data_IF_912848403115
#
_entry.id   IF_912848403115
#
_cell.length_a   1.000
_cell.length_b   1.000
_cell.length_c   1.000
_cell.angle_alpha   90.00
_cell.angle_beta   90.00
_cell.angle_gamma   90.00
#
_symmetry.space_group_name_H-M   'P 1'
#
loop_
_entity.id
_entity.type
_entity.pdbx_description
1 polymer ?
#
# COMPACT_ATOMS: atom_id res chain seq x y z
N UNK A 1 24.70 -26.13 26.73
CA UNK A 1 23.10 -25.24 26.21
C UNK A 1 23.57 -24.46 25.57
N UNK A 2 21.98 -24.25 24.68
CA UNK A 2 21.40 -22.47 24.12
C UNK A 2 21.48 -21.67 25.03
N UNK A 3 22.27 -20.20 24.60
CA UNK A 3 22.41 -19.58 25.52
C UNK A 3 21.85 -18.08 24.63
N UNK A 4 21.18 -17.33 24.73
CA UNK A 4 20.40 -16.21 24.13
C UNK A 4 21.43 -15.45 24.73
N UNK A 5 21.82 -15.22 25.80
CA UNK A 5 22.38 -13.84 26.84
C UNK A 5 24.11 -14.03 26.32
N UNK A 6 24.46 -14.96 26.34
CA UNK A 6 25.67 -15.36 26.65
C UNK A 6 25.92 -15.36 24.92
N UNK A 7 25.25 -15.57 23.69
CA UNK A 7 24.96 -15.51 22.04
C UNK A 7 25.96 -16.72 21.64
N UNK A 8 25.87 -17.76 22.50
CA UNK A 8 27.00 -18.80 21.93
C UNK A 8 26.89 -19.64 20.83
N UNK A 9 26.22 -18.63 19.49
CA UNK A 9 25.85 -19.59 18.46
C UNK A 9 26.00 -18.69 17.28
N UNK A 10 26.11 -19.28 15.94
CA UNK A 10 26.93 -18.26 15.01
C UNK A 10 25.83 -17.23 14.52
N UNK A 11 26.05 -15.78 14.28
CA UNK A 11 25.30 -14.80 13.71
C UNK A 11 25.97 -14.48 12.51
N UNK A 12 26.19 -14.79 11.80
CA UNK A 12 27.21 -14.41 10.53
C UNK A 12 27.43 -15.66 9.61
N UNK A 13 27.53 -15.64 8.40
CA UNK A 13 27.54 -16.23 7.11
C UNK A 13 26.17 -17.36 7.04
N UNK A 14 25.19 -16.93 7.76
CA UNK A 14 24.36 -18.10 6.71
C UNK A 14 23.84 -17.74 5.12
N UNK A 15 23.30 -18.85 5.07
CA UNK A 15 22.81 -19.08 3.19
C UNK A 15 21.40 -18.13 3.23
N UNK A 16 21.46 -16.71 2.67
CA UNK A 16 19.88 -16.54 2.03
C UNK A 16 19.03 -17.60 1.47
N UNK A 17 17.84 -17.59 1.90
CA UNK A 17 17.29 -18.53 1.35
C UNK A 17 15.92 -17.84 0.31
N UNK A 18 15.67 -16.85 1.05
CA UNK A 18 14.58 -15.55 0.16
C UNK A 18 14.35 -14.59 1.21
N UNK A 19 13.16 -14.27 0.57
CA UNK A 19 12.05 -13.00 1.26
C UNK A 19 10.63 -13.37 1.26
N UNK A 20 9.81 -13.31 2.27
CA UNK A 20 8.48 -13.47 1.91
C UNK A 20 7.67 -12.14 2.77
N UNK A 21 6.84 -11.51 2.15
CA UNK A 21 6.33 -10.81 2.63
C UNK A 21 4.17 -10.86 2.94
N UNK A 22 3.85 -10.16 3.45
CA UNK A 22 2.53 -10.45 3.65
C UNK A 22 1.82 -9.11 3.81
N UNK A 23 0.51 -9.32 3.18
CA UNK A 23 -0.90 -7.55 3.55
C UNK A 23 -1.89 -8.59 3.80
N UNK A 24 -3.00 -7.69 4.22
CA UNK A 24 -4.04 -7.63 4.42
C UNK A 24 -4.63 -7.73 3.34
N UNK A 25 -5.52 -9.00 2.73
CA UNK A 25 -5.62 -8.58 1.33
C UNK A 25 -7.52 -8.27 1.28
N UNK A 26 -7.90 -7.46 0.71
CA UNK A 26 -9.32 -6.88 0.67
C UNK A 26 -10.01 -7.77 0.62
N UNK A 27 -10.82 -7.93 1.24
CA UNK A 27 -12.26 -8.78 0.81
C UNK A 27 -12.50 -9.29 -0.55
N UNK A 28 -13.17 -10.61 -1.16
CA UNK A 28 -13.10 -11.45 -2.58
C UNK A 28 -14.48 -10.15 -3.10
N UNK A 29 -15.01 -10.00 -2.64
CA UNK A 29 -16.26 -8.95 -2.89
C UNK A 29 -16.27 -7.66 -3.39
N UNK A 30 -14.91 -7.11 -2.42
CA UNK A 30 -15.18 -5.70 -2.35
C UNK A 30 -14.61 -5.39 -3.97
N UNK A 31 -14.01 -5.76 -4.73
CA UNK A 31 -13.49 -5.02 -5.88
C UNK A 31 -14.74 -4.72 -6.45
N UNK A 32 -15.65 -5.86 -6.77
CA UNK A 32 -16.55 -5.86 -7.77
C UNK A 32 -17.94 -4.69 -7.19
N UNK A 33 -18.12 -4.80 -6.06
CA UNK A 33 -18.90 -3.89 -5.27
C UNK A 33 -18.61 -1.94 -6.01
N UNK A 34 -17.10 -1.99 -5.33
CA UNK A 34 -16.22 -0.85 -5.66
C UNK A 34 -16.79 -0.84 -7.01
N UNK A 35 -16.51 -1.58 -8.63
CA UNK A 35 -16.90 -1.43 -9.54
C UNK A 35 -18.16 -0.78 -9.81
N UNK A 36 -19.45 -1.42 -9.47
CA UNK A 36 -20.89 -1.57 -9.69
C UNK A 36 -21.11 0.06 -8.99
N UNK A 37 -20.80 0.37 -7.39
CA UNK A 37 -20.95 1.70 -7.56
C UNK A 37 -20.45 2.97 -8.44
N UNK A 38 -19.23 2.75 -9.14
CA UNK A 38 -18.74 3.26 -9.98
C UNK A 38 -19.51 3.27 -11.46
N UNK A 39 -20.14 2.38 -11.75
CA UNK A 39 -20.40 2.43 -12.84
C UNK A 39 -22.17 2.94 -13.01
N UNK A 40 -22.65 2.83 -11.53
CA UNK A 40 -23.79 3.69 -11.31
C UNK A 40 -23.29 5.54 -11.20
N UNK A 41 -22.40 5.83 -11.47
CA UNK A 41 -21.80 7.32 -11.41
C UNK A 41 -21.76 7.27 -9.39
N UNK A 42 -21.69 6.29 -8.73
CA UNK A 42 -21.29 6.97 -7.09
C UNK A 42 -19.81 7.06 -6.87
N UNK A 43 -19.41 8.33 -6.12
CA UNK A 43 -18.03 8.51 -5.62
C UNK A 43 -18.41 7.51 -4.57
N UNK A 44 -16.95 6.41 -4.69
CA UNK A 44 -15.69 6.38 -3.60
C UNK A 44 -14.90 6.29 -3.16
N UNK A 45 -15.22 6.84 -1.91
CA UNK A 45 -13.69 7.37 -0.94
C UNK A 45 -13.23 6.38 0.33
N UNK A 46 -12.38 5.69 0.45
CA UNK A 46 -11.40 5.09 1.55
C UNK A 46 -11.08 5.98 2.91
N UNK A 47 -11.91 5.65 3.47
CA UNK A 47 -11.46 6.27 4.88
C UNK A 47 -10.60 5.54 5.74
N UNK A 48 -9.64 5.48 6.38
CA UNK A 48 -8.99 4.51 7.30
C UNK A 48 -7.84 5.14 8.20
N UNK A 49 -7.58 4.77 8.99
CA UNK A 49 -6.46 4.67 10.17
C UNK A 49 -5.09 4.23 9.65
N UNK A 50 -5.29 3.47 8.82
CA UNK A 50 -4.05 3.00 8.32
C UNK A 50 -2.99 3.55 7.51
N UNK A 51 -1.69 3.22 7.80
CA UNK A 51 -0.71 3.92 7.28
C UNK A 51 -0.73 4.26 5.49
N UNK A 52 -0.46 5.54 5.23
CA UNK A 52 -0.87 6.36 3.89
C UNK A 52 -0.47 5.06 2.36
N UNK A 53 0.86 4.80 2.55
CA UNK A 53 1.01 3.43 2.02
C UNK A 53 0.18 2.34 1.85
N UNK A 54 -0.25 1.34 3.05
CA UNK A 54 -0.83 0.32 3.16
C UNK A 54 -2.07 0.89 2.37
N UNK A 55 -3.00 2.28 2.99
CA UNK A 55 -3.96 2.48 2.26
C UNK A 55 -3.96 2.61 1.06
N UNK A 56 -3.07 3.56 0.28
CA UNK A 56 -2.80 3.82 -1.26
C UNK A 56 -3.04 2.21 -1.88
N UNK A 57 -2.15 1.10 -1.73
CA UNK A 57 -1.48 0.03 -1.92
C UNK A 57 -2.87 -0.96 -2.00
N UNK A 58 -4.01 -0.75 -1.30
CA UNK A 58 -5.23 -1.04 -0.90
C UNK A 58 -6.38 -0.32 -1.95
N UNK A 59 -6.67 0.53 -1.41
CA UNK A 59 -7.49 1.65 -2.62
C UNK A 59 -7.24 1.54 -3.99
N UNK A 60 -5.65 1.44 -4.78
CA UNK A 60 -5.77 0.98 -6.00
C UNK A 60 -5.89 -0.97 -6.30
N UNK A 61 -5.55 -1.08 -5.14
CA UNK A 61 -6.03 -3.22 -4.88
C UNK A 61 -7.32 -3.28 -5.73
N UNK A 62 -8.61 -2.25 -4.70
CA UNK A 62 -9.80 -2.31 -5.12
C UNK A 62 -10.61 -2.01 -5.94
N UNK A 63 -9.84 -0.71 -7.15
CA UNK A 63 -10.24 0.08 -7.99
C UNK A 63 -10.98 1.50 -7.43
N UNK A 64 -10.70 1.63 -6.04
CA UNK A 64 -10.83 3.36 -5.56
C UNK A 64 -10.14 4.03 -6.38
N UNK A 65 -8.56 4.02 -6.25
CA UNK A 65 -7.69 4.59 -7.39
C UNK A 65 -7.50 3.94 -8.59
N UNK A 66 -7.99 4.24 -9.59
CA UNK A 66 -8.25 3.76 -11.10
C UNK A 66 -6.75 3.93 -11.90
N UNK A 67 -6.26 2.98 -12.29
CA UNK A 67 -4.97 2.96 -13.15
C UNK A 67 -4.73 4.04 -13.47
N UNK A 68 -5.53 4.74 -14.36
CA UNK A 68 -5.27 6.35 -14.62
C UNK A 68 -5.06 7.40 -13.77
N UNK A 69 -5.41 7.49 -12.60
CA UNK A 69 -5.84 8.02 -11.52
C UNK A 69 -4.16 8.40 -10.96
N UNK A 70 -3.79 9.90 -10.53
CA UNK A 70 -2.59 9.89 -10.20
C UNK A 70 -3.21 10.16 -8.34
N UNK A 71 -2.75 10.03 -7.90
CA UNK A 71 -2.67 10.59 -6.25
C UNK A 71 -1.90 11.81 -5.98
N UNK A 72 -1.96 13.02 -5.60
CA UNK A 72 -1.10 14.04 -5.04
C UNK A 72 0.09 13.50 -5.05
N UNK A 73 0.48 12.49 -4.14
CA UNK A 73 1.82 12.21 -4.30
C UNK A 73 2.53 11.41 -5.45
N UNK A 74 1.66 10.81 -6.05
CA UNK A 74 1.90 10.37 -7.51
C UNK A 74 2.26 11.80 -8.53
N UNK A 75 1.81 12.73 -8.71
CA UNK A 75 1.68 14.05 -9.61
C UNK A 75 2.84 14.97 -8.50
N UNK A 76 3.36 14.97 -7.82
CA UNK A 76 4.25 15.58 -6.83
C UNK A 76 5.74 14.86 -7.36
N UNK A 77 6.00 13.40 -7.32
CA UNK A 77 6.88 12.66 -7.58
C UNK A 77 7.21 12.58 -8.85
N UNK A 78 6.45 12.94 -9.53
CA UNK A 78 6.43 13.10 -11.24
C UNK A 78 6.98 13.98 -11.58
N UNK A 79 6.30 15.08 -10.98
CA UNK A 79 6.69 17.04 -11.67
C UNK A 79 7.90 16.66 -10.67
N UNK A 80 8.51 15.96 -9.67
CA UNK A 80 9.75 16.43 -8.99
C UNK A 80 9.85 17.37 -8.14
N UNK A 81 8.34 17.73 -7.44
CA UNK A 81 7.92 18.77 -6.16
C UNK A 81 7.80 18.19 -5.67
N UNK A 82 7.72 19.33 -3.95
CA UNK A 82 7.03 19.11 -2.77
C UNK A 82 5.49 18.68 -3.11
N UNK A 83 4.97 18.01 -2.34
CA UNK A 83 3.31 17.26 -2.60
C UNK A 83 2.68 18.95 -2.11
N UNK A 84 2.80 19.20 -1.32
CA UNK A 84 2.01 20.87 -1.02
C UNK A 84 2.07 21.84 -2.30
N UNK A 85 3.19 21.61 -3.29
CA UNK A 85 3.16 22.39 -4.91
C UNK A 85 2.21 21.95 -5.28
N UNK A 86 1.83 20.28 -5.36
CA UNK A 86 0.97 20.07 -5.97
C UNK A 86 -0.80 20.23 -5.99
N UNK A 87 -1.16 20.93 -6.89
CA UNK A 87 -2.36 22.05 -6.79
C UNK A 87 -2.63 22.95 -5.76
N UNK A 88 -2.06 24.31 -5.77
CA UNK A 88 -3.07 25.28 -4.94
C UNK A 88 -4.50 25.25 -5.81
N UNK A 89 -5.51 24.60 -5.59
CA UNK A 89 -6.71 25.43 -5.83
C UNK A 89 -6.64 26.72 -4.84
#
# INVERSE_FOLDING_TARGET
MFDTDAMNFPTSNFCFVGLLSMIDPPRSTVPDAVTKCRSAGIKVIMVTGDHPITAKAIAKSVGIISANSETVEDIAKRLNIAVEQVNQR
#
